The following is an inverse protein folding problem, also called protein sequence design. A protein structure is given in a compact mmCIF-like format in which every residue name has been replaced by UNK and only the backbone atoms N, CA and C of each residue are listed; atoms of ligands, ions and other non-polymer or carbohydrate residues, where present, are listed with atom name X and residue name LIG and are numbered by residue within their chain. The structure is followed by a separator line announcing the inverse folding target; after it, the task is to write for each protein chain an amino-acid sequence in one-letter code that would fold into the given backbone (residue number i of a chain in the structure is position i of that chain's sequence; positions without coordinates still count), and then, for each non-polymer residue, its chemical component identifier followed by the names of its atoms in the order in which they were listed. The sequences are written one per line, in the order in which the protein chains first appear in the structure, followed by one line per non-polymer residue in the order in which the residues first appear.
data_IF_324022900004
#
_entry.id   IF_324022900004
#
_cell.length_a   1.000
_cell.length_b   1.000
_cell.length_c   1.000
_cell.angle_alpha   90.00
_cell.angle_beta   90.00
_cell.angle_gamma   90.00
#
_symmetry.space_group_name_H-M   'P 1'
#
loop_
_entity.id
_entity.type
_entity.pdbx_description
1 polymer ?
#
# COMPACT_ATOMS: atom_id res chain seq x y z
N UNK A 1 -18.80 27.45 -11.55
CA UNK A 1 -18.65 26.21 -12.10
C UNK A 1 -18.77 25.32 -10.88
N UNK A 2 -19.58 24.18 -11.26
CA UNK A 2 -19.66 23.29 -10.18
C UNK A 2 -18.79 22.09 -10.28
N UNK A 3 -17.85 21.60 -8.92
CA UNK A 3 -17.37 20.49 -9.21
C UNK A 3 -18.21 19.25 -9.54
N UNK A 4 -17.25 18.29 -10.41
CA UNK A 4 -18.02 17.25 -10.72
C UNK A 4 -16.46 16.06 -10.01
N UNK A 5 -16.87 15.36 -9.21
CA UNK A 5 -16.06 14.95 -8.93
C UNK A 5 -15.96 13.41 -9.95
N UNK A 6 -16.27 13.32 -10.52
CA UNK A 6 -16.07 12.11 -11.85
C UNK A 6 -14.84 12.50 -12.83
N UNK A 7 -14.58 14.04 -12.39
CA UNK A 7 -13.51 14.59 -13.51
C UNK A 7 -12.20 14.73 -12.48
N UNK A 8 -12.69 14.84 -10.95
CA UNK A 8 -11.28 14.92 -10.56
C UNK A 8 -10.45 13.66 -10.14
N UNK A 9 -9.18 13.98 -10.83
CA UNK A 9 -8.27 13.03 -10.92
C UNK A 9 -7.94 12.69 -9.51
N UNK A 10 -7.88 13.14 -8.46
CA UNK A 10 -7.57 12.89 -7.50
C UNK A 10 -8.91 12.50 -6.56
N UNK A 11 -10.14 12.28 -6.56
CA UNK A 11 -11.04 11.94 -5.93
C UNK A 11 -11.15 9.90 -6.74
N UNK A 12 -10.97 9.99 -8.08
CA UNK A 12 -10.70 8.91 -8.97
C UNK A 12 -9.79 7.99 -8.92
N UNK A 13 -8.34 8.80 -8.70
CA UNK A 13 -7.35 7.78 -7.99
C UNK A 13 -7.62 6.94 -6.56
N UNK A 14 -7.93 7.92 -5.32
CA UNK A 14 -7.94 7.29 -4.18
C UNK A 14 -9.15 6.70 -4.10
N UNK A 15 -10.18 6.66 -4.90
CA UNK A 15 -11.27 5.95 -5.03
C UNK A 15 -10.69 4.51 -6.01
N UNK A 16 -10.13 4.81 -6.57
CA UNK A 16 -9.63 3.20 -6.93
C UNK A 16 -8.32 2.79 -6.73
N UNK A 17 -7.63 3.75 -6.05
CA UNK A 17 -6.81 3.10 -4.49
C UNK A 17 -7.67 2.12 -3.72
N UNK A 18 -8.63 2.34 -3.40
CA UNK A 18 -9.83 2.07 -2.18
C UNK A 18 -9.95 0.66 -2.27
N UNK A 19 -10.52 0.45 -3.88
CA UNK A 19 -10.57 -0.61 -4.67
C UNK A 19 -10.11 -1.89 -4.48
N UNK A 20 -8.70 -1.54 -5.15
CA UNK A 20 -7.65 -2.14 -5.41
C UNK A 20 -7.40 -2.89 -4.09
N UNK A 21 -6.95 -2.12 -2.99
CA UNK A 21 -6.43 -2.43 -1.13
C UNK A 21 -7.72 -3.35 -0.78
N UNK A 22 -8.84 -2.93 -0.94
CA UNK A 22 -10.08 -4.37 -0.50
C UNK A 22 -9.45 -5.54 -1.37
N UNK A 23 -10.02 -5.41 -2.58
CA UNK A 23 -9.41 -6.59 -3.43
C UNK A 23 -8.46 -7.70 -3.24
N UNK A 24 -7.15 -7.10 -2.58
CA UNK A 24 -6.21 -7.38 -2.55
C UNK A 24 -5.97 -7.77 -1.11
N UNK A 25 -7.01 -6.96 -0.37
CA UNK A 25 -6.92 -7.79 1.43
C UNK A 25 -8.02 -8.97 1.10
N UNK A 26 -8.81 -9.49 0.20
CA UNK A 26 -9.56 -10.22 0.32
C UNK A 26 -8.79 -11.23 -0.11
N UNK A 27 -8.12 -11.51 -0.94
CA UNK A 27 -7.13 -12.46 -1.58
C UNK A 27 -6.41 -13.10 -0.93
N UNK A 28 -5.56 -11.75 -0.29
CA UNK A 28 -4.39 -12.33 0.17
C UNK A 28 -4.33 -12.71 2.36
N UNK A 29 -5.69 -12.21 2.77
CA UNK A 29 -6.32 -12.72 4.55
C UNK A 29 -6.47 -14.04 4.38
N UNK A 30 -6.76 -15.42 3.76
CA UNK A 30 -6.57 -16.96 3.74
C UNK A 30 -5.19 -16.81 3.55
N UNK A 31 -3.67 -16.25 3.68
CA UNK A 31 -2.83 -16.26 3.54
C UNK A 31 -2.18 -15.98 4.92
N UNK A 32 -3.00 -15.38 5.74
CA UNK A 32 -2.35 -14.71 7.16
C UNK A 32 -1.54 -13.65 6.68
N UNK A 33 -1.76 -12.13 5.54
CA UNK A 33 -0.86 -11.70 5.12
C UNK A 33 -2.20 -10.20 5.39
N UNK A 34 -2.09 -9.06 5.33
CA UNK A 34 -2.09 -8.00 5.43
C UNK A 34 -1.71 -7.06 4.27
N UNK A 35 -2.36 -6.18 3.88
CA UNK A 35 -2.42 -5.27 2.42
C UNK A 35 -0.43 -4.64 2.79
N UNK A 36 -0.42 -4.28 3.66
CA UNK A 36 1.09 -3.25 4.63
C UNK A 36 2.37 -4.25 4.41
N UNK A 37 2.07 -5.42 4.59
CA UNK A 37 2.85 -6.58 4.65
C UNK A 37 3.25 -7.11 3.28
N UNK A 38 1.95 -6.85 2.53
CA UNK A 38 2.36 -7.08 0.59
C UNK A 38 3.20 -6.51 0.11
N UNK A 39 2.98 -5.21 0.56
CA UNK A 39 3.94 -3.81 -0.12
C UNK A 39 5.12 -4.32 0.46
N UNK A 40 5.63 -4.56 1.33
CA UNK A 40 6.94 -5.12 2.05
C UNK A 40 7.91 -6.16 1.64
N UNK A 41 7.00 -7.13 1.41
CA UNK A 41 7.12 -8.82 0.54
C UNK A 41 7.46 -8.07 -1.33
N UNK A 42 7.17 -7.08 -1.87
CA UNK A 42 7.07 -6.36 -3.09
C UNK A 42 8.49 -5.94 -3.13
N UNK A 43 9.01 -5.25 -2.53
CA UNK A 43 10.12 -4.73 -2.21
C UNK A 43 11.09 -5.71 -2.03
N UNK A 44 11.13 -6.89 -1.09
CA UNK A 44 12.31 -7.43 -0.63
C UNK A 44 11.90 -8.54 -1.73
N UNK A 45 11.03 -8.73 -2.88
CA UNK A 45 11.16 -9.53 -3.69
C UNK A 45 12.13 -8.93 -4.63
N UNK A 46 11.77 -7.98 -4.92
CA UNK A 46 12.62 -7.39 -6.07
C UNK A 46 14.07 -7.05 -5.47
N UNK A 47 14.82 -7.06 -4.08
CA UNK A 47 16.13 -6.83 -3.61
C UNK A 47 15.89 -7.42 -1.96
N UNK A 48 16.21 -8.59 -1.75
CA UNK A 48 16.37 -8.91 -0.20
C UNK A 48 17.57 -8.26 0.76
N UNK A 49 17.50 -8.32 1.92
CA UNK A 49 18.09 -7.71 2.92
C UNK A 49 17.96 -6.47 3.13
N UNK A 50 16.71 -5.89 2.17
CA UNK A 50 16.35 -4.34 2.92
C UNK A 50 16.58 -3.95 4.27
N UNK A 51 16.71 -3.03 4.63
CA UNK A 51 16.77 -2.41 5.78
C UNK A 51 15.82 -1.93 6.21
N UNK A 52 14.76 -1.75 7.50
CA UNK A 52 13.18 -0.81 7.57
C UNK A 52 13.84 0.25 7.08
N UNK A 53 14.75 1.13 7.38
CA UNK A 53 15.11 2.44 6.46
C UNK A 53 14.76 2.44 5.36
N UNK A 54 15.44 1.57 4.56
CA UNK A 54 15.23 1.72 2.92
C UNK A 54 13.71 0.92 2.50
N UNK A 55 12.92 0.46 3.90
CA UNK A 55 11.83 0.10 3.27
C UNK A 55 10.98 1.36 3.13
N UNK A 56 11.21 1.93 4.77
CA UNK A 56 10.23 2.87 4.62
C UNK A 56 10.57 4.43 3.63
N UNK A 57 11.59 4.42 3.01
CA UNK A 57 11.75 5.41 2.07
C UNK A 57 11.07 5.48 0.90
N UNK A 58 11.33 3.82 0.59
CA UNK A 58 10.42 3.23 -0.54
C UNK A 58 9.00 3.33 -0.85
N UNK A 59 8.32 2.71 0.12
CA UNK A 59 7.69 2.31 0.29
C UNK A 59 6.20 3.96 1.05
N UNK A 60 7.01 4.62 1.20
CA UNK A 60 6.36 6.67 1.13
C UNK A 60 6.07 6.34 2.63
N UNK A 61 6.33 5.72 3.65
CA UNK A 61 5.39 5.51 5.14
C UNK A 61 6.34 5.55 6.11
N UNK A 62 5.96 6.20 7.12
CA UNK A 62 6.22 6.62 8.27
C UNK A 62 6.95 5.04 9.05
N UNK A 63 8.06 5.29 9.81
CA UNK A 63 8.89 4.68 10.76
C UNK A 63 7.61 3.86 11.71
N UNK A 64 6.88 3.94 12.23
CA UNK A 64 6.08 3.91 13.06
C UNK A 64 4.96 2.49 12.16
N UNK A 65 4.78 2.98 10.79
CA UNK A 65 3.99 2.18 10.15
C UNK A 65 4.85 0.45 9.40
N UNK A 66 6.20 1.22 9.49
CA UNK A 66 6.55 0.18 9.45
C UNK A 66 6.68 -0.88 10.06
N UNK A 67 7.36 -0.57 11.25
CA UNK A 67 7.31 -1.12 12.67
C UNK A 67 6.01 -1.91 13.04
N UNK A 68 5.11 -1.65 12.74
CA UNK A 68 4.04 -2.15 12.99
C UNK A 68 3.47 -3.22 11.88
N UNK A 69 4.15 -3.02 10.67
CA UNK A 69 4.03 -3.86 9.64
C UNK A 69 4.94 -4.90 9.86
N UNK A 70 6.29 -5.10 10.28
CA UNK A 70 7.13 -6.26 10.27
C UNK A 70 6.92 -6.61 11.69
#
# INVERSE_FOLDING_TARGET
MAFDKQASAGYLTNHMARLFARGLHDRIRPLGLAPAQFAVLLELWAGDGLTQKELVERLDVEQATMANTL
#
